data_IF_336467545341
#
_entry.id   IF_336467545341
#
_cell.length_a   1.000
_cell.length_b   1.000
_cell.length_c   1.000
_cell.angle_alpha   90.00
_cell.angle_beta   90.00
_cell.angle_gamma   90.00
#
_symmetry.space_group_name_H-M   'P 1'
#
loop_
_entity.id
_entity.type
_entity.pdbx_description
1 polymer ?
#
# COMPACT_ATOMS: atom_id res chain seq x y z
N UNK A 1 -15.78 13.29 -4.35
CA UNK A 1 -15.76 13.86 -5.79
C UNK A 1 -14.30 13.22 -6.19
N UNK A 2 -14.52 12.74 -7.24
CA UNK A 2 -13.26 12.24 -7.87
C UNK A 2 -12.16 13.05 -8.51
N UNK A 3 -12.32 14.66 -8.48
CA UNK A 3 -11.71 15.32 -9.19
C UNK A 3 -10.52 15.89 -8.37
N UNK A 4 -10.72 15.45 -6.93
CA UNK A 4 -9.78 15.70 -5.60
C UNK A 4 -9.04 14.23 -5.41
N UNK A 5 -10.03 13.32 -5.54
CA UNK A 5 -9.78 11.70 -5.46
C UNK A 5 -8.20 11.28 -6.65
N UNK A 6 -8.84 11.65 -7.94
CA UNK A 6 -7.82 10.66 -8.77
C UNK A 6 -6.27 11.62 -8.37
N UNK A 7 -6.30 13.06 -8.41
CA UNK A 7 -4.86 13.48 -8.54
C UNK A 7 -4.00 13.01 -7.24
N UNK A 8 -5.10 12.93 -5.83
CA UNK A 8 -4.75 12.52 -4.45
C UNK A 8 -3.93 10.77 -4.72
N UNK A 9 -4.76 10.01 -5.40
CA UNK A 9 -4.64 8.34 -5.78
C UNK A 9 -3.62 8.13 -6.67
N UNK A 10 -3.42 8.92 -7.38
CA UNK A 10 -2.21 9.30 -8.04
C UNK A 10 -0.93 9.24 -7.42
N UNK A 11 -0.73 10.38 -7.14
CA UNK A 11 0.40 11.05 -5.55
C UNK A 11 1.00 9.90 -5.27
N UNK A 12 -0.25 9.53 -3.99
CA UNK A 12 -0.04 8.46 -3.29
C UNK A 12 0.17 7.34 -3.84
N UNK A 13 -0.30 6.91 -4.59
CA UNK A 13 -0.01 5.45 -4.93
C UNK A 13 1.74 5.44 -5.62
N UNK A 14 1.34 6.30 -6.81
CA UNK A 14 3.06 6.46 -6.71
C UNK A 14 4.00 6.63 -5.35
N UNK A 15 3.90 7.56 -4.71
CA UNK A 15 4.73 7.96 -3.71
C UNK A 15 5.37 6.76 -3.12
N UNK A 16 3.77 5.64 -2.52
CA UNK A 16 4.05 4.47 -1.59
C UNK A 16 4.56 3.05 -2.82
N UNK A 17 4.39 3.29 -3.82
CA UNK A 17 5.20 2.10 -4.95
C UNK A 17 6.59 2.40 -4.79
N UNK A 18 7.21 4.13 -5.03
CA UNK A 18 8.44 4.23 -5.41
C UNK A 18 9.15 3.45 -3.63
N UNK A 19 8.70 4.26 -2.83
CA UNK A 19 9.25 4.18 -1.21
C UNK A 19 9.17 2.21 -1.57
N UNK A 20 8.05 1.18 -1.77
CA UNK A 20 8.35 -0.29 -1.57
C UNK A 20 9.60 -0.22 -2.37
N UNK A 21 9.52 0.00 -3.73
CA UNK A 21 10.86 -0.73 -4.75
C UNK A 21 12.43 -0.12 -4.07
N UNK A 22 12.30 1.17 -3.82
CA UNK A 22 13.75 1.19 -2.79
C UNK A 22 14.21 0.10 -1.73
N UNK A 23 12.68 0.11 -1.10
CA UNK A 23 12.72 -1.04 0.35
C UNK A 23 13.31 -2.53 -0.11
N UNK A 24 12.89 -2.78 -0.73
CA UNK A 24 13.08 -4.07 -1.77
C UNK A 24 14.32 -4.24 -2.39
N UNK A 25 15.26 -2.87 -2.75
CA UNK A 25 16.42 -2.85 -3.36
C UNK A 25 17.83 -2.69 -2.36
N UNK A 26 16.81 -2.10 -0.96
CA UNK A 26 18.37 -2.37 0.55
C UNK A 26 17.92 -3.37 1.12
N UNK A 27 16.87 -3.65 1.32
CA UNK A 27 16.79 -5.46 2.45
C UNK A 27 17.76 -6.34 1.86
N UNK A 28 17.69 -6.75 0.87
CA UNK A 28 18.03 -8.02 0.48
C UNK A 28 19.43 -7.83 -1.35
N UNK A 29 19.97 -6.88 -1.29
CA UNK A 29 20.96 -6.65 -2.16
C UNK A 29 21.87 -7.96 -1.62
N UNK A 30 22.52 -8.11 -2.85
CA UNK A 30 22.23 -7.76 -4.33
C UNK A 30 20.98 -8.81 -4.86
N UNK A 31 20.35 -9.73 -4.28
CA UNK A 31 19.21 -10.82 -4.74
C UNK A 31 18.04 -9.20 -4.95
N UNK A 32 17.44 -9.85 -5.84
CA UNK A 32 16.09 -8.61 -5.99
C UNK A 32 15.32 -9.42 -5.73
N UNK A 33 14.70 -8.35 -4.17
CA UNK A 33 13.49 -8.95 -3.71
C UNK A 33 12.17 -8.28 -4.59
N UNK A 34 11.27 -9.29 -5.22
CA UNK A 34 10.03 -8.72 -5.72
C UNK A 34 9.00 -7.67 -5.03
N UNK A 35 9.29 -6.30 -5.44
CA UNK A 35 8.41 -5.61 -4.58
C UNK A 35 7.15 -5.78 -4.77
N UNK A 36 6.46 -6.61 -4.90
CA UNK A 36 5.37 -6.96 -4.44
C UNK A 36 5.49 -7.84 -3.23
N UNK A 37 6.37 -8.28 -2.91
CA UNK A 37 6.19 -8.84 -1.31
C UNK A 37 6.29 -7.76 0.05
N UNK A 38 6.74 -6.74 -0.71
CA UNK A 38 6.75 -5.84 0.58
C UNK A 38 5.67 -5.09 0.68
N UNK A 39 5.23 -4.91 -0.56
CA UNK A 39 3.62 -4.38 -0.72
C UNK A 39 2.91 -4.94 -0.60
N UNK A 40 2.64 -6.12 -0.33
CA UNK A 40 2.01 -7.36 0.36
C UNK A 40 1.72 -7.28 1.62
N UNK A 41 3.22 -7.13 2.45
CA UNK A 41 3.46 -7.21 3.91
C UNK A 41 2.98 -6.15 4.37
N UNK A 42 3.13 -4.81 3.62
CA UNK A 42 2.09 -3.59 4.26
C UNK A 42 0.47 -3.56 3.74
N UNK A 43 0.49 -4.16 2.51
CA UNK A 43 -1.04 -4.15 2.20
C UNK A 43 -1.81 -5.04 3.13
N UNK A 44 -1.72 -6.50 3.53
CA UNK A 44 -2.61 -7.18 4.07
C UNK A 44 -2.64 -6.32 5.36
N UNK A 45 -1.81 -5.75 6.46
CA UNK A 45 -2.12 -5.51 7.72
C UNK A 45 -3.13 -4.19 7.24
N UNK A 46 -3.23 -2.99 6.34
CA UNK A 46 -3.75 -1.81 5.88
C UNK A 46 -5.23 -2.74 5.27
N UNK A 47 -5.21 -3.50 4.81
CA UNK A 47 -6.83 -3.88 4.27
C UNK A 47 -7.12 -4.96 5.80
N UNK A 48 -6.52 -5.64 6.36
CA UNK A 48 -7.47 -6.26 7.43
C UNK A 48 -7.69 -5.06 8.51
N UNK A 49 -7.01 -3.79 8.86
CA UNK A 49 -7.24 -2.76 9.40
C UNK A 49 -8.60 -1.87 8.83
N UNK A 50 -8.87 -1.72 7.56
CA UNK A 50 -9.78 -1.18 6.62
C UNK A 50 -11.12 -2.15 7.02
N UNK A 51 -11.13 -3.69 6.66
CA UNK A 51 -12.05 -4.38 6.98
C UNK A 51 -13.01 -4.58 7.91
N UNK A 52 -12.03 -4.51 9.06
CA UNK A 52 -12.41 -4.52 10.62
C UNK A 52 -12.93 -3.11 11.27
N UNK A 53 -12.61 -2.50 10.16
CA UNK A 53 -13.22 -0.81 10.38
C UNK A 53 -14.29 -0.93 9.55
N UNK A 54 -14.54 -0.92 8.71
CA UNK A 54 -15.98 -1.12 7.74
C UNK A 54 -16.82 -2.37 8.67
N UNK A 55 -16.49 -3.42 8.87
CA UNK A 55 -16.98 -4.73 9.96
C UNK A 55 -17.47 -3.95 11.77
N UNK A 56 -17.04 -2.53 11.62
CA UNK A 56 -17.39 -1.42 12.96
C UNK A 56 -18.76 -0.42 12.55
N UNK A 57 -18.38 -0.35 11.59
CA UNK A 57 -19.51 0.30 11.00
C UNK A 57 -20.73 0.30 10.19
N UNK A 58 -20.74 -0.90 10.24
CA UNK A 58 -21.98 -1.98 10.04
C UNK A 58 -22.63 -1.96 11.48
N UNK A 59 -23.28 -1.36 11.51
CA UNK A 59 -24.90 -1.07 12.51
C UNK A 59 -25.89 -1.44 11.44
N UNK A 60 -25.94 -2.66 10.90
CA UNK A 60 -27.12 -3.07 9.88
C UNK A 60 -27.79 -3.94 11.98
#
# INVERSE_FOLDING_TARGET
DYRRLIPLSILGGASALLLADVLARIILAPEELPVGIVTALAGAPFFLWVLRRAKSQGHW
#
